data_IF_593983632169
#
_entry.id   IF_593983632169
#
_cell.length_a   1.000
_cell.length_b   1.000
_cell.length_c   1.000
_cell.angle_alpha   90.00
_cell.angle_beta   90.00
_cell.angle_gamma   90.00
#
_symmetry.space_group_name_H-M   'P 1'
#
loop_
_entity.id
_entity.type
_entity.pdbx_description
1 polymer ?
#
# COMPACT_ATOMS: atom_id res chain seq x y z
N UNK A 1 1.21 25.12 -50.49
CA UNK A 1 2.25 26.04 -49.24
C UNK A 1 1.68 26.32 -48.40
N UNK A 2 1.30 27.44 -48.32
CA UNK A 2 1.20 28.14 -47.00
C UNK A 2 -0.08 27.95 -45.97
N UNK A 3 -0.98 26.72 -46.63
CA UNK A 3 -1.90 26.17 -45.64
C UNK A 3 -0.96 24.53 -44.96
N UNK A 4 0.24 23.78 -45.22
CA UNK A 4 0.35 23.16 -44.92
C UNK A 4 1.58 23.66 -43.60
N UNK A 5 1.84 24.66 -43.33
CA UNK A 5 3.34 25.25 -42.89
C UNK A 5 2.03 25.83 -41.14
N UNK A 6 0.70 26.35 -41.89
CA UNK A 6 -0.34 26.36 -40.42
C UNK A 6 -0.50 24.72 -40.09
N UNK A 7 -0.89 23.99 -40.99
CA UNK A 7 -1.03 23.10 -39.63
C UNK A 7 0.29 22.04 -39.44
N UNK A 8 1.32 22.17 -39.76
CA UNK A 8 2.37 21.64 -38.93
C UNK A 8 2.97 22.73 -38.13
N UNK A 9 2.15 23.96 -37.39
CA UNK A 9 2.43 24.78 -36.50
C UNK A 9 1.30 24.25 -35.79
N UNK A 10 0.28 23.92 -35.91
CA UNK A 10 -0.78 24.05 -34.85
C UNK A 10 -0.57 22.83 -34.29
N UNK A 11 -0.22 21.55 -35.37
CA UNK A 11 0.06 19.94 -34.96
C UNK A 11 1.48 20.29 -34.00
N UNK A 12 2.54 20.98 -34.36
CA UNK A 12 3.39 21.40 -32.43
C UNK A 12 3.24 21.44 -31.85
N UNK A 13 2.36 22.63 -31.63
CA UNK A 13 1.40 23.10 -30.21
C UNK A 13 0.86 21.80 -29.98
N UNK A 14 0.15 21.04 -30.69
CA UNK A 14 -1.08 19.98 -29.79
C UNK A 14 -0.08 19.23 -29.46
N UNK A 15 1.00 19.06 -29.92
CA UNK A 15 2.07 17.77 -29.41
C UNK A 15 2.90 18.01 -28.58
N UNK A 16 3.37 19.59 -27.81
CA UNK A 16 3.90 19.96 -26.89
C UNK A 16 2.46 19.89 -25.92
N UNK A 17 1.42 20.03 -25.82
CA UNK A 17 0.48 20.07 -24.65
C UNK A 17 0.04 18.63 -24.33
N UNK A 18 0.32 17.51 -24.99
CA UNK A 18 -0.14 15.96 -25.14
C UNK A 18 1.24 15.95 -24.38
N UNK A 19 2.24 15.95 -24.48
CA UNK A 19 3.13 15.21 -23.62
C UNK A 19 3.39 16.39 -22.36
N UNK A 20 3.18 17.22 -22.17
CA UNK A 20 2.83 17.84 -20.78
C UNK A 20 1.26 17.35 -19.96
N UNK A 21 0.66 17.17 -20.96
CA UNK A 21 -0.31 16.49 -19.90
C UNK A 21 -0.17 14.96 -20.05
N UNK A 22 0.50 14.27 -20.49
CA UNK A 22 1.03 12.67 -20.34
C UNK A 22 1.95 12.73 -18.74
N UNK A 23 2.99 13.53 -19.18
CA UNK A 23 4.00 13.55 -18.17
C UNK A 23 3.09 13.78 -16.65
N UNK A 24 1.74 14.67 -16.73
CA UNK A 24 1.49 14.99 -15.38
C UNK A 24 0.97 14.01 -14.67
N UNK A 25 -0.01 13.20 -16.19
CA UNK A 25 -0.73 11.79 -15.71
C UNK A 25 0.36 10.78 -15.35
N UNK A 26 1.36 10.44 -16.11
CA UNK A 26 2.65 9.61 -14.89
C UNK A 26 2.60 9.91 -13.66
N UNK A 27 3.35 11.38 -13.68
CA UNK A 27 3.27 11.56 -11.86
C UNK A 27 2.51 11.60 -11.10
N UNK A 28 1.17 11.75 -11.80
CA UNK A 28 -0.03 12.01 -11.09
C UNK A 28 -0.48 10.33 -10.45
N UNK A 29 -0.08 9.26 -11.52
CA UNK A 29 -0.48 8.13 -11.07
C UNK A 29 0.79 7.21 -9.96
N UNK A 30 1.92 8.06 -10.41
CA UNK A 30 2.76 7.26 -9.56
C UNK A 30 2.83 7.95 -8.14
N UNK A 31 2.28 8.55 -7.89
CA UNK A 31 2.06 9.52 -6.33
C UNK A 31 0.41 8.94 -5.86
N UNK A 32 -0.12 8.78 -6.89
CA UNK A 32 -1.58 7.60 -6.21
C UNK A 32 -0.68 6.55 -5.65
N UNK A 33 -0.29 5.76 -6.46
CA UNK A 33 -0.03 4.49 -5.82
C UNK A 33 1.39 4.72 -4.85
N UNK A 34 1.98 5.30 -5.31
CA UNK A 34 3.05 5.70 -3.59
C UNK A 34 1.71 5.76 -2.45
N UNK A 35 1.00 6.30 -2.53
CA UNK A 35 0.07 6.80 -1.50
C UNK A 35 -0.95 6.19 -0.65
N UNK A 36 -1.26 5.04 -1.81
CA UNK A 36 -2.41 3.79 -1.35
C UNK A 36 -1.14 2.91 -1.16
N UNK A 37 -0.09 2.44 -1.42
CA UNK A 37 0.26 1.81 -0.66
C UNK A 37 1.00 2.33 0.88
N UNK A 38 1.93 3.49 1.27
CA UNK A 38 1.76 4.15 2.32
C UNK A 38 0.05 3.70 3.49
N UNK A 39 -0.88 3.74 2.63
CA UNK A 39 -1.67 4.04 3.53
C UNK A 39 -2.47 2.51 3.72
N UNK A 40 -2.40 1.80 2.76
CA UNK A 40 -2.21 0.13 2.64
C UNK A 40 -1.08 -0.10 4.11
N UNK A 41 0.03 0.14 4.71
CA UNK A 41 1.19 -0.11 5.33
C UNK A 41 0.58 0.48 6.74
N UNK A 42 -0.05 2.02 6.42
CA UNK A 42 -0.40 2.71 8.04
C UNK A 42 -1.36 1.17 8.44
N UNK A 43 -2.23 0.93 8.31
CA UNK A 43 -3.61 0.02 7.82
C UNK A 43 -3.06 -1.57 8.55
N UNK A 44 -1.96 -1.82 7.90
CA UNK A 44 -1.31 -3.01 8.48
C UNK A 44 -0.97 -2.78 9.66
N UNK A 45 -0.01 -1.57 9.91
CA UNK A 45 0.71 -1.76 11.00
C UNK A 45 -0.34 -1.21 12.48
N UNK A 46 -1.44 -0.37 11.53
CA UNK A 46 -2.09 -0.64 13.11
C UNK A 46 -2.53 -1.75 13.69
N UNK A 47 -2.93 -3.15 12.57
CA UNK A 47 -3.59 -4.50 12.84
C UNK A 47 -2.37 -4.92 13.74
N UNK A 48 -1.41 -4.60 13.15
CA UNK A 48 -0.18 -5.27 14.30
C UNK A 48 0.45 -4.98 15.37
N UNK A 49 -0.25 -3.22 15.81
CA UNK A 49 0.02 -2.75 16.86
C UNK A 49 -1.02 -3.00 17.84
N UNK A 50 -2.41 -3.98 17.53
CA UNK A 50 -3.25 -5.09 18.59
C UNK A 50 -2.57 -6.34 19.13
N UNK A 51 -2.61 -5.89 20.07
CA UNK A 51 -2.44 -6.96 21.39
C UNK A 51 -3.16 -8.12 20.64
N UNK A 52 -2.12 -9.32 20.01
CA UNK A 52 -3.07 -10.99 19.55
C UNK A 52 -2.20 -11.75 20.07
N UNK A 53 -1.82 -11.53 21.54
CA UNK A 53 -1.34 -12.67 22.28
C UNK A 53 -2.69 -13.21 23.22
N UNK A 54 -2.71 -14.69 22.96
CA UNK A 54 -3.50 -15.29 23.84
C UNK A 54 -3.70 -16.14 24.45
N UNK A 55 -4.07 -16.62 25.63
CA UNK A 55 -4.07 -18.13 26.09
C UNK A 55 -5.45 -18.64 26.50
N UNK A 56 -6.04 -20.08 26.11
CA UNK A 56 -6.88 -20.87 26.80
C UNK A 56 -6.11 -21.81 27.63
N UNK A 57 -6.84 -21.80 28.60
CA UNK A 57 -6.63 -22.60 29.82
C UNK A 57 -7.21 -24.09 29.62
N UNK A 58 -6.52 -24.84 29.84
CA UNK A 58 -6.98 -26.50 29.80
C UNK A 58 -7.97 -27.00 30.97
N UNK A 59 -8.99 -27.87 31.03
CA UNK A 59 -9.64 -28.31 31.88
C UNK A 59 -9.15 -29.35 31.91
N UNK A 60 -9.09 -30.29 33.28
CA UNK A 60 -8.35 -31.14 33.73
C UNK A 60 -9.13 -31.90 35.31
N UNK A 61 -9.68 -33.61 34.75
CA UNK A 61 -10.53 -33.83 35.85
C UNK A 61 -10.12 -35.00 35.80
N UNK A 62 -10.38 -35.91 37.07
CA UNK A 62 -10.34 -37.54 37.06
C UNK A 62 -10.23 -38.25 36.42
N UNK A 63 -10.70 -38.08 34.93
CA UNK A 63 -10.59 -39.01 34.29
C UNK A 63 -10.56 -38.56 32.97
N UNK A 64 -9.98 -37.17 32.51
CA UNK A 64 -10.23 -36.58 31.18
C UNK A 64 -9.40 -35.30 31.23
N UNK A 65 -8.49 -35.31 30.38
CA UNK A 65 -7.64 -33.77 30.11
C UNK A 65 -8.02 -33.28 28.66
N UNK A 66 -7.89 -31.81 28.95
CA UNK A 66 -7.87 -31.09 27.49
C UNK A 66 -6.77 -30.53 26.73
N UNK A 67 -6.23 -30.22 25.91
CA UNK A 67 -4.86 -29.38 25.62
C UNK A 67 -5.07 -27.86 25.73
N UNK A 68 -4.19 -27.23 26.26
CA UNK A 68 -4.43 -25.69 26.11
C UNK A 68 -4.10 -25.15 25.23
N UNK A 69 -4.12 -23.80 24.54
CA UNK A 69 -3.54 -23.21 23.71
C UNK A 69 -3.22 -21.88 24.11
N UNK A 70 -2.36 -21.46 23.53
CA UNK A 70 -1.62 -19.87 23.71
C UNK A 70 -0.36 -19.21 22.86
N UNK A 71 -1.12 -18.03 22.24
CA UNK A 71 0.48 -17.50 21.68
C UNK A 71 0.47 -16.16 22.29
N UNK A 72 1.80 -15.77 21.66
CA UNK A 72 2.48 -14.83 22.56
C UNK A 72 3.38 -13.87 21.22
N UNK A 73 2.30 -12.88 21.19
CA UNK A 73 2.88 -11.83 20.30
C UNK A 73 4.10 -11.00 20.82
N UNK A 74 5.04 -11.30 19.69
CA UNK A 74 6.21 -11.14 19.60
C UNK A 74 6.63 -9.67 18.77
N UNK A 75 6.92 -9.05 18.84
CA UNK A 75 7.79 -7.92 17.85
C UNK A 75 8.99 -8.17 16.61
N UNK A 76 8.06 -8.48 15.34
CA UNK A 76 9.14 -8.97 14.60
C UNK A 76 8.66 -7.39 13.65
N UNK A 77 9.45 -7.86 11.96
CA UNK A 77 10.53 -6.99 11.28
C UNK A 77 9.43 -6.08 10.71
N UNK A 78 8.03 -7.05 10.40
CA UNK A 78 7.07 -6.12 9.85
C UNK A 78 5.99 -5.37 11.17
N UNK A 79 6.81 -5.01 11.80
CA UNK A 79 5.65 -4.64 13.19
C UNK A 79 5.68 -3.14 13.28
N UNK A 80 6.92 -2.22 12.43
CA UNK A 80 7.44 -1.09 12.44
C UNK A 80 6.03 -0.48 11.61
N UNK A 81 6.83 0.82 11.40
CA UNK A 81 6.55 1.99 10.09
C UNK A 81 7.44 2.45 9.56
N UNK A 82 6.76 2.86 8.31
CA UNK A 82 7.98 2.50 7.29
C UNK A 82 8.92 1.98 6.52
N UNK A 83 8.19 0.85 6.52
CA UNK A 83 8.88 -0.60 5.92
C UNK A 83 8.90 -0.66 4.38
N UNK A 84 7.81 -0.07 3.87
CA UNK A 84 7.48 0.46 2.14
C UNK A 84 8.46 1.76 1.74
N UNK A 85 9.13 1.63 1.04
CA UNK A 85 9.94 2.88 0.11
C UNK A 85 9.48 3.14 -0.85
#
# INVERSE_FOLDING_TARGET
LLNDEAGFIVSAELVLVATITVLGMIVGLSEVALNVNNELEDVGSAFANINQSYKVQCSSGHKGWTNGSSNWDQAEFCDGQDDVR
#
